data_IF_193413369533
#
_entry.id   IF_193413369533
#
_cell.length_a   1.000
_cell.length_b   1.000
_cell.length_c   1.000
_cell.angle_alpha   90.00
_cell.angle_beta   90.00
_cell.angle_gamma   90.00
#
_symmetry.space_group_name_H-M   'P 1'
#
loop_
_entity.id
_entity.type
_entity.pdbx_description
1 polymer ?
#
# COMPACT_ATOMS: atom_id res chain seq x y z
N UNK A 1 -27.40 -19.50 -5.36
CA UNK A 1 -26.69 -18.59 -4.27
C UNK A 1 -25.22 -18.68 -4.29
N UNK A 2 -24.76 -17.39 -4.89
CA UNK A 2 -23.18 -17.90 -4.73
C UNK A 2 -22.77 -17.47 -2.82
N UNK A 3 -21.50 -18.44 -2.67
CA UNK A 3 -20.97 -18.00 -1.59
C UNK A 3 -20.38 -16.85 -1.11
N UNK A 4 -20.21 -16.31 -0.26
CA UNK A 4 -19.60 -15.65 0.50
C UNK A 4 -18.31 -15.88 0.38
N UNK A 5 -17.47 -15.66 0.28
CA UNK A 5 -15.84 -16.27 0.74
C UNK A 5 -14.91 -15.26 1.26
N UNK A 6 -14.49 -15.28 2.12
CA UNK A 6 -13.95 -14.53 3.11
C UNK A 6 -12.32 -15.11 2.71
N UNK A 7 -11.76 -14.34 2.12
CA UNK A 7 -9.88 -14.49 1.66
C UNK A 7 -9.69 -13.74 2.97
N UNK A 8 -8.57 -14.64 3.33
CA UNK A 8 -7.51 -14.06 4.31
C UNK A 8 -6.23 -13.43 3.81
N UNK A 9 -5.94 -11.78 4.62
CA UNK A 9 -5.10 -11.11 3.96
C UNK A 9 -3.81 -11.13 3.61
N UNK A 10 -3.32 -12.32 4.07
CA UNK A 10 -1.85 -13.10 4.00
C UNK A 10 -2.03 -13.73 2.82
N UNK A 11 -3.24 -14.44 2.45
CA UNK A 11 -3.68 -15.20 1.30
C UNK A 11 -3.39 -13.93 -0.12
N UNK A 12 -4.60 -13.14 -0.18
CA UNK A 12 -4.49 -11.75 -0.70
C UNK A 12 -2.95 -11.01 -0.88
N UNK A 13 -2.09 -11.09 0.10
CA UNK A 13 -0.88 -10.35 -0.02
C UNK A 13 -0.50 -11.43 -0.93
N UNK A 14 -0.25 -12.65 -0.48
CA UNK A 14 0.84 -13.39 -1.98
C UNK A 14 0.68 -13.94 -3.18
N UNK A 15 -1.14 -13.53 -3.70
CA UNK A 15 -1.86 -13.63 -4.87
C UNK A 15 -1.45 -12.60 -5.66
N UNK A 16 -1.85 -11.56 -5.26
CA UNK A 16 -1.29 -9.98 -5.96
C UNK A 16 -0.01 -10.09 -6.56
N UNK A 17 1.24 -10.68 -6.85
CA UNK A 17 2.19 -10.17 -7.53
C UNK A 17 1.71 -11.24 -8.74
N UNK A 18 1.12 -12.48 -8.46
CA UNK A 18 0.56 -13.30 -9.43
C UNK A 18 -0.88 -13.24 -10.25
N UNK A 19 -1.54 -12.14 -9.57
CA UNK A 19 -3.03 -11.44 -10.30
C UNK A 19 -2.82 -11.31 -11.62
N UNK A 20 -1.53 -10.61 -12.15
CA UNK A 20 -1.62 -10.07 -13.39
C UNK A 20 -1.79 -11.58 -14.26
N UNK A 21 -0.95 -12.78 -14.49
CA UNK A 21 -1.31 -13.89 -15.14
C UNK A 21 -2.75 -14.20 -15.05
N UNK A 22 -3.15 -14.16 -14.03
CA UNK A 22 -4.95 -14.49 -14.36
C UNK A 22 -5.52 -13.70 -14.59
N UNK A 23 -5.54 -12.23 -15.58
CA UNK A 23 -5.83 -10.96 -16.12
C UNK A 23 -6.24 -9.95 -15.10
N UNK A 24 -5.66 -9.78 -13.97
CA UNK A 24 -6.25 -9.03 -12.35
C UNK A 24 -5.12 -8.35 -13.04
N UNK A 25 -5.34 -7.20 -13.95
CA UNK A 25 -4.08 -6.27 -13.80
C UNK A 25 -4.26 -5.26 -12.85
N UNK A 26 -5.38 -4.56 -12.67
CA UNK A 26 -5.51 -3.44 -11.79
C UNK A 26 -5.16 -3.98 -10.39
N UNK A 27 -5.74 -5.34 -9.90
CA UNK A 27 -5.31 -6.00 -8.55
C UNK A 27 -3.74 -5.43 -8.35
N UNK A 28 -3.00 -6.40 -9.99
CA UNK A 28 -2.09 -6.52 -9.76
C UNK A 28 -1.52 -4.75 -9.48
N UNK A 29 -1.63 -3.88 -9.83
CA UNK A 29 -1.65 -2.11 -9.80
C UNK A 29 -1.78 -2.09 -8.44
N UNK A 30 -2.97 -1.84 -7.65
CA UNK A 30 -3.29 -1.98 -6.40
C UNK A 30 -2.13 -2.77 -5.57
N UNK A 31 -1.59 -4.04 -5.84
CA UNK A 31 -0.60 -4.70 -5.16
C UNK A 31 0.93 -4.06 -5.05
N UNK A 32 1.34 -3.46 -6.36
CA UNK A 32 2.17 -2.33 -6.59
C UNK A 32 2.37 -1.27 -5.28
N UNK A 33 1.52 -1.07 -4.09
CA UNK A 33 1.60 -0.05 -3.11
C UNK A 33 2.54 -0.88 -2.37
N UNK A 34 2.50 -2.51 -1.75
CA UNK A 34 3.18 -2.82 -1.27
C UNK A 34 5.53 -3.09 -1.67
N UNK A 35 5.21 -2.72 -2.97
CA UNK A 35 6.40 -2.17 -3.48
C UNK A 35 7.22 -1.11 -3.20
N UNK A 36 6.19 -0.24 -3.50
CA UNK A 36 6.36 1.20 -2.90
C UNK A 36 6.74 1.62 -1.63
N UNK A 37 5.79 0.97 -0.54
CA UNK A 37 5.75 0.88 0.86
C UNK A 37 7.69 0.34 1.27
N UNK A 38 7.69 -0.79 0.75
CA UNK A 38 9.01 -1.62 1.09
C UNK A 38 10.05 -0.46 0.67
N UNK A 39 10.34 0.17 -0.26
CA UNK A 39 11.41 0.94 -1.13
C UNK A 39 11.13 2.32 0.31
N UNK A 40 9.72 2.93 0.48
CA UNK A 40 10.06 3.78 1.07
C UNK A 40 10.66 3.52 3.05
N UNK A 41 9.89 2.05 3.14
CA UNK A 41 11.08 1.46 5.14
C UNK A 41 12.61 1.94 4.67
N UNK A 42 12.84 1.37 3.44
CA UNK A 42 14.39 1.34 2.99
C UNK A 42 15.01 2.51 2.84
N UNK A 43 14.44 3.64 2.59
CA UNK A 43 14.99 5.11 2.45
C UNK A 43 14.45 5.97 3.77
N UNK A 44 13.74 5.18 4.53
CA UNK A 44 13.92 5.40 6.02
C UNK A 44 14.84 5.18 6.70
N UNK A 45 14.93 3.86 6.58
CA UNK A 45 15.99 3.11 7.09
C UNK A 45 17.73 3.94 6.63
N UNK A 46 18.19 4.36 5.34
CA UNK A 46 18.92 4.98 5.21
C UNK A 46 18.59 6.51 5.17
N UNK A 47 18.04 7.27 6.39
CA UNK A 47 18.30 8.85 6.61
C UNK A 47 17.56 9.57 5.39
N UNK A 48 16.65 9.22 4.45
CA UNK A 48 16.66 9.93 3.46
C UNK A 48 15.09 9.98 3.18
N UNK A 49 14.65 10.24 4.74
CA UNK A 49 13.20 10.74 5.28
C UNK A 49 12.73 11.78 4.01
N UNK A 50 12.74 12.77 3.51
CA UNK A 50 11.95 13.23 2.48
C UNK A 50 11.88 12.42 1.33
N UNK A 51 12.47 11.43 0.89
CA UNK A 51 12.49 10.81 -0.26
C UNK A 51 11.56 9.22 -0.05
N UNK A 52 11.46 8.55 1.80
CA UNK A 52 10.65 7.97 2.20
C UNK A 52 9.42 8.29 2.67
N UNK A 53 9.16 9.75 2.86
CA UNK A 53 7.97 10.39 2.67
C UNK A 53 7.15 10.43 1.40
N UNK A 54 7.75 11.07 0.28
CA UNK A 54 7.05 11.16 -1.11
C UNK A 54 6.82 9.13 -1.58
N UNK A 55 7.98 8.27 -1.23
CA UNK A 55 7.01 7.30 -1.66
C UNK A 55 5.95 6.21 -0.72
N UNK A 56 6.44 6.79 0.63
CA UNK A 56 5.32 6.59 1.56
C UNK A 56 3.95 7.20 1.26
N UNK A 57 4.16 8.52 0.66
CA UNK A 57 2.79 8.92 0.07
C UNK A 57 2.12 8.26 -1.19
N UNK A 58 2.74 7.96 -1.93
CA UNK A 58 2.61 7.34 -3.36
C UNK A 58 1.64 5.94 -3.28
N UNK A 59 2.24 5.09 -2.07
CA UNK A 59 1.69 3.98 -1.37
C UNK A 59 0.36 3.92 -1.37
N UNK A 60 0.40 4.59 -0.36
CA UNK A 60 -1.15 5.81 0.58
C UNK A 60 -1.82 5.21 -0.52
N UNK A 61 -1.58 6.41 -1.28
CA UNK A 61 -2.95 6.61 -2.61
C UNK A 61 -2.90 5.78 -3.19
N UNK A 62 -2.44 4.43 -4.08
CA UNK A 62 -2.24 3.53 -4.22
C UNK A 62 -3.53 2.52 -3.67
N UNK A 63 -2.48 2.52 -2.23
CA UNK A 63 -3.70 1.53 -1.71
C UNK A 63 -5.30 1.89 -1.05
N UNK A 64 -5.16 3.22 -1.29
CA UNK A 64 -6.39 3.76 -0.82
C UNK A 64 -7.59 3.98 -2.11
N UNK A 65 -6.76 3.78 -3.07
CA UNK A 65 -7.88 3.59 -4.50
C UNK A 65 -8.55 2.08 -4.48
N UNK A 66 -8.06 1.59 -3.44
CA UNK A 66 -8.93 -0.12 -3.09
C UNK A 66 -10.29 0.61 -2.38
N UNK A 67 -10.10 1.22 -1.81
CA UNK A 67 -11.64 1.67 -0.65
C UNK A 67 -12.40 1.79 -1.52
N UNK A 68 -12.59 2.47 -2.69
CA UNK A 68 -13.30 2.80 -3.67
C UNK A 68 -14.26 1.73 -4.42
N UNK A 69 -13.45 0.55 -4.21
CA UNK A 69 -13.86 -0.65 -5.44
C UNK A 69 -15.03 -1.44 -5.04
N UNK A 70 -15.88 -1.70 -5.75
CA UNK A 70 -17.13 -2.57 -5.46
C UNK A 70 -16.79 -3.88 -6.08
N UNK A 71 -16.03 -4.08 -6.67
CA UNK A 71 -16.01 -5.33 -7.86
C UNK A 71 -14.20 -5.77 -7.60
N UNK A 72 -14.14 -7.39 -7.45
CA UNK A 72 -12.42 -7.79 -8.23
C UNK A 72 -12.92 -8.72 -8.83
N UNK A 73 -11.62 -9.15 -9.89
CA UNK A 73 -11.72 -10.13 -10.32
C UNK A 73 -11.57 -11.83 -9.42
N UNK A 74 -12.46 -12.18 -9.37
CA UNK A 74 -12.34 -13.52 -8.65
C UNK A 74 -12.29 -14.81 -9.15
N UNK A 75 -11.91 -14.63 -10.45
CA UNK A 75 -11.58 -16.07 -10.99
C UNK A 75 -11.08 -15.81 -12.74
N UNK A 76 -9.90 -16.35 -13.20
CA UNK A 76 -8.86 -15.71 -14.08
C UNK A 76 -9.97 -15.74 -15.77
N UNK A 77 -11.06 -16.93 -15.41
CA UNK A 77 -11.87 -16.45 -16.32
C UNK A 77 -12.75 -15.15 -16.90
N UNK A 78 -12.00 -14.42 -15.85
CA UNK A 78 -12.70 -13.13 -16.09
C UNK A 78 -13.94 -12.44 -15.32
N UNK A 79 -14.38 -13.41 -14.33
CA UNK A 79 -15.61 -13.42 -13.61
C UNK A 79 -15.06 -12.59 -11.90
N UNK A 80 -15.93 -11.39 -12.09
CA UNK A 80 -16.01 -10.39 -11.11
C UNK A 80 -16.80 -11.38 -9.81
N UNK A 81 -16.01 -10.30 -8.51
CA UNK A 81 -16.87 -10.75 -7.53
C UNK A 81 -17.07 -9.64 -7.10
N UNK A 82 -18.26 -9.30 -5.79
CA UNK A 82 -18.73 -8.47 -5.73
C UNK A 82 -17.93 -8.04 -4.32
N UNK A 83 -17.03 -7.17 -3.73
CA UNK A 83 -16.48 -6.47 -2.37
C UNK A 83 -17.69 -6.21 -1.62
N UNK A 84 -18.14 -7.25 -0.52
CA UNK A 84 -18.82 -6.45 0.51
C UNK A 84 -18.74 -5.79 1.81
N UNK A 85 -17.48 -6.07 2.25
CA UNK A 85 -16.99 -5.61 3.07
C UNK A 85 -15.21 -5.69 2.99
N UNK A 86 -14.34 -4.36 3.66
CA UNK A 86 -13.42 -4.59 3.82
C UNK A 86 -12.50 -4.72 5.09
N UNK A 87 -11.85 -6.00 5.21
CA UNK A 87 -11.40 -6.23 6.68
C UNK A 87 -10.64 -6.08 7.31
N UNK A 88 -10.02 -6.02 8.77
CA UNK A 88 -8.87 -5.27 9.34
C UNK A 88 -7.81 -5.68 8.55
N UNK A 89 -7.31 -6.40 8.03
CA UNK A 89 -6.49 -6.70 7.16
C UNK A 89 -5.88 -5.24 6.48
N UNK A 90 -6.69 -4.67 5.35
CA UNK A 90 -7.22 -3.19 4.54
C UNK A 90 -6.87 -2.67 5.76
N UNK A 91 -7.44 -2.35 6.65
CA UNK A 91 -6.88 -1.15 7.61
C UNK A 91 -5.76 -1.07 8.26
N UNK A 92 -4.87 -2.36 8.79
CA UNK A 92 -3.72 -2.38 9.16
C UNK A 92 -3.05 -2.58 8.18
N UNK A 93 -2.95 -2.64 6.82
CA UNK A 93 -1.82 -2.42 5.50
C UNK A 93 -1.73 -0.96 5.62
N UNK A 94 -3.49 -0.05 5.59
CA UNK A 94 -3.09 1.83 5.69
C UNK A 94 -2.65 2.14 6.58
N UNK A 95 -2.81 1.88 8.00
CA UNK A 95 -2.25 2.22 9.14
C UNK A 95 -0.88 2.03 9.12
N UNK A 96 -0.41 0.79 8.82
CA UNK A 96 1.19 1.04 8.83
C UNK A 96 1.90 2.18 7.41
N UNK A 97 1.13 2.10 6.60
CA UNK A 97 1.56 3.30 5.40
C UNK A 97 1.29 4.94 6.22
N UNK A 98 0.54 4.52 6.79
CA UNK A 98 0.28 5.92 7.51
C UNK A 98 1.30 6.20 8.83
N UNK A 99 1.13 5.76 9.55
CA UNK A 99 2.34 5.35 10.60
C UNK A 99 3.78 5.56 9.86
N UNK A 100 4.55 5.29 8.58
CA UNK A 100 5.44 5.27 8.20
C UNK A 100 5.60 7.32 7.17
N UNK A 101 4.68 7.27 7.11
CA UNK A 101 4.42 8.90 6.33
C UNK A 101 4.33 9.94 7.57
N UNK A 102 3.72 9.60 8.94
CA UNK A 102 4.18 10.63 10.27
C UNK A 102 5.44 10.20 10.71
N UNK A 103 6.35 9.10 10.97
CA UNK A 103 7.39 8.91 11.10
C UNK A 103 8.12 9.30 10.43
N UNK A 104 8.46 9.33 9.35
CA UNK A 104 9.33 10.11 8.03
C UNK A 104 8.89 11.82 8.32
N UNK A 105 7.85 11.97 7.71
CA UNK A 105 7.80 13.39 8.45
C UNK A 105 8.55 13.87 9.71
N UNK A 106 7.70 13.18 10.96
CA UNK A 106 8.81 13.69 12.00
C UNK A 106 10.10 13.58 12.27
N UNK A 107 10.80 12.87 11.61
CA UNK A 107 12.38 12.53 11.49
C UNK A 107 12.88 13.61 10.55
N UNK A 108 12.00 13.83 9.04
CA UNK A 108 12.42 14.98 8.09
C UNK A 108 12.36 16.08 9.45
N UNK A 109 11.59 16.79 9.85
CA UNK A 109 11.83 17.91 10.91
C UNK A 109 12.53 17.64 11.58
N UNK A 110 12.98 16.49 12.50
CA UNK A 110 14.29 16.66 13.30
C UNK A 110 15.14 16.58 12.83
N UNK A 111 15.83 15.99 11.55
CA UNK A 111 17.04 16.47 11.15
C UNK A 111 17.53 17.87 10.78
N UNK A 112 15.94 18.50 10.41
CA UNK A 112 16.29 19.61 9.66
C UNK A 112 17.16 20.54 10.65
N UNK A 113 16.43 20.86 11.79
CA UNK A 113 16.62 21.40 12.97
C UNK A 113 17.83 21.03 13.66
N UNK A 114 18.46 19.45 13.52
CA UNK A 114 19.56 19.45 13.98
C UNK A 114 21.09 19.57 12.86
N UNK A 115 20.72 19.79 12.18
CA UNK A 115 21.10 20.31 11.00
C UNK A 115 21.14 21.69 10.43
N UNK A 116 20.94 22.55 11.53
CA UNK A 116 21.01 24.60 10.52
C UNK A 116 22.22 24.61 9.40
N UNK A 117 23.00 24.21 8.95
CA UNK A 117 23.62 24.37 8.03
C UNK A 117 23.05 23.50 6.59
N UNK A 118 22.66 25.05 5.46
CA UNK A 118 22.79 25.74 5.11
C UNK A 118 21.60 26.42 4.07
N UNK A 119 21.66 27.29 4.65
CA UNK A 119 21.16 28.89 4.24
C UNK A 119 22.17 29.90 4.15
N UNK A 120 22.86 30.31 3.15
CA UNK A 120 23.86 31.27 2.32
C UNK A 120 23.54 31.08 1.04
#
# INVERSE_FOLDING_TARGET
MGEIKNYKSFETFLIGPISFLGGGLFEFLVWTANIWFSIAVIFCYKKYFLISLILATIAFFIAGTFFFWKEILAAENGRMGRIYSLETGYFLWIASITFLIVGSLYLSIKSKLNNPKISS
#
